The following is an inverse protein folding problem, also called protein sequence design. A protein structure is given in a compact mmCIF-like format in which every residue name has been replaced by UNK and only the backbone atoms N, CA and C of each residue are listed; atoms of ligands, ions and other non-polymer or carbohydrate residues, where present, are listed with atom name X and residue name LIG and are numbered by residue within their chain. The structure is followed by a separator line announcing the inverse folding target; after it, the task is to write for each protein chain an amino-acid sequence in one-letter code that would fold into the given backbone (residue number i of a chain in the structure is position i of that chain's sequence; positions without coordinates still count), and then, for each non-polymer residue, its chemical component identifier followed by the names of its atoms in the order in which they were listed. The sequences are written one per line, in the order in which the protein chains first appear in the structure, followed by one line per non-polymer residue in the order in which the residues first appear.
data_IF_032162891609
#
_entry.id   IF_032162891609
#
_cell.length_a   1.000
_cell.length_b   1.000
_cell.length_c   1.000
_cell.angle_alpha   90.00
_cell.angle_beta   90.00
_cell.angle_gamma   90.00
#
_symmetry.space_group_name_H-M   'P 1'
#
loop_
_entity.id
_entity.type
_entity.pdbx_description
1 polymer ?
#
# COMPACT_ATOMS: atom_id res chain seq x y z
N UNK A 1 -18.42 3.27 5.38
CA UNK A 1 -17.51 3.81 5.27
C UNK A 1 -15.84 3.97 4.28
N UNK A 2 -15.33 3.22 4.90
CA UNK A 2 -14.21 2.95 3.74
C UNK A 2 -15.01 3.15 2.66
N UNK A 3 -15.37 2.23 1.74
CA UNK A 3 -15.70 2.23 0.17
C UNK A 3 -16.12 3.26 -0.17
N UNK A 4 -17.46 4.48 0.62
CA UNK A 4 -17.49 5.48 0.28
C UNK A 4 -16.66 6.39 0.33
N UNK A 5 -15.87 6.79 1.61
CA UNK A 5 -14.73 7.55 0.51
C UNK A 5 -13.47 7.60 -0.30
N UNK A 6 -12.87 6.21 -0.19
CA UNK A 6 -12.81 5.41 -1.48
C UNK A 6 -12.92 5.70 -3.09
N UNK A 7 -14.53 5.69 -2.98
CA UNK A 7 -15.10 6.02 -4.00
C UNK A 7 -15.32 7.45 -4.42
N UNK A 8 -15.18 8.07 -3.40
CA UNK A 8 -15.36 9.92 -3.43
C UNK A 8 -14.13 10.22 -4.04
N UNK A 9 -12.81 9.74 -3.19
CA UNK A 9 -11.49 10.19 -3.52
C UNK A 9 -11.09 9.70 -5.23
N UNK A 10 -11.56 8.46 -5.57
CA UNK A 10 -11.54 7.92 -7.01
C UNK A 10 -12.53 9.27 -8.14
N UNK A 11 -13.16 9.62 -7.90
CA UNK A 11 -14.10 10.59 -8.44
C UNK A 11 -13.38 12.16 -8.55
N UNK A 12 -13.23 12.34 -7.41
CA UNK A 12 -12.78 13.59 -7.10
C UNK A 12 -11.21 13.90 -7.55
N UNK A 13 -10.25 13.26 -7.28
CA UNK A 13 -8.72 12.88 -7.44
C UNK A 13 -8.71 12.12 -8.62
N UNK A 14 -9.40 11.87 -9.92
CA UNK A 14 -9.43 10.89 -11.11
C UNK A 14 -7.69 11.69 -11.80
N UNK A 15 -7.70 12.73 -11.78
CA UNK A 15 -6.94 13.49 -12.41
C UNK A 15 -5.20 13.14 -12.08
N UNK A 16 -5.03 12.90 -10.41
CA UNK A 16 -3.71 12.65 -9.78
C UNK A 16 -3.89 11.17 -9.89
N UNK A 17 -4.55 10.33 -9.77
CA UNK A 17 -4.48 9.16 -10.44
C UNK A 17 -4.25 8.58 -11.86
N UNK A 18 -4.93 9.43 -12.65
CA UNK A 18 -4.32 9.09 -14.06
C UNK A 18 -2.61 9.43 -14.21
N UNK A 19 -2.72 10.33 -13.42
CA UNK A 19 -0.97 11.09 -13.51
C UNK A 19 0.25 9.63 -13.27
N UNK A 20 -0.57 9.41 -12.06
CA UNK A 20 0.65 8.67 -11.28
C UNK A 20 0.56 7.34 -12.07
N UNK A 21 -0.22 6.60 -13.02
CA UNK A 21 -0.47 5.61 -13.77
C UNK A 21 -0.02 6.02 -15.32
N UNK A 22 0.09 6.97 -15.89
CA UNK A 22 0.84 7.61 -17.01
C UNK A 22 2.08 7.78 -16.90
N UNK A 23 2.68 7.88 -15.59
CA UNK A 23 3.76 8.06 -14.55
C UNK A 23 4.77 6.76 -15.04
N UNK A 24 3.96 5.81 -14.43
CA UNK A 24 4.60 4.74 -14.64
C UNK A 24 4.44 3.84 -15.47
N UNK A 25 3.45 3.98 -16.55
CA UNK A 25 3.42 3.46 -17.79
C UNK A 25 4.69 4.30 -18.40
N UNK A 26 4.74 5.24 -18.34
CA UNK A 26 6.18 6.04 -19.33
C UNK A 26 7.18 5.60 -19.02
N UNK A 27 7.66 5.14 -17.83
CA UNK A 27 8.66 4.98 -17.07
C UNK A 27 8.58 3.74 -17.95
N UNK A 28 7.70 2.77 -17.72
CA UNK A 28 7.66 1.65 -18.50
C UNK A 28 8.43 1.19 -19.49
N UNK A 29 7.78 2.55 -20.53
CA UNK A 29 7.89 2.46 -22.25
C UNK A 29 9.33 2.86 -22.38
N UNK A 30 9.91 3.89 -21.70
CA UNK A 30 10.76 4.43 -21.53
C UNK A 30 12.15 3.77 -21.54
N UNK A 31 12.06 3.04 -20.13
CA UNK A 31 13.47 1.93 -20.31
C UNK A 31 13.36 0.63 -20.69
N UNK A 32 12.01 -0.27 -21.08
CA UNK A 32 11.88 -1.01 -21.75
C UNK A 32 12.57 -1.36 -22.93
N UNK A 33 12.98 0.08 -23.58
CA UNK A 33 14.20 0.37 -25.18
C UNK A 33 15.05 0.47 -24.51
N UNK A 34 15.57 0.62 -23.17
CA UNK A 34 17.18 0.69 -23.04
C UNK A 34 18.07 -0.61 -22.51
N UNK A 35 18.92 -0.15 -22.21
CA UNK A 35 20.12 -1.57 -21.68
C UNK A 35 19.54 -2.41 -20.93
N UNK A 36 20.34 -3.75 -20.90
CA UNK A 36 19.30 -4.95 -20.15
C UNK A 36 19.43 -4.70 -18.93
N UNK A 37 20.10 -4.07 -18.02
CA UNK A 37 19.77 -4.14 -16.84
C UNK A 37 19.01 -2.81 -15.87
N UNK A 38 18.23 -2.28 -16.85
CA UNK A 38 17.23 -1.63 -16.90
C UNK A 38 15.84 -2.48 -17.18
N UNK A 39 15.74 -3.07 -18.15
CA UNK A 39 14.54 -4.27 -18.17
C UNK A 39 14.46 -5.09 -17.25
N UNK A 40 15.49 -5.73 -16.31
CA UNK A 40 15.93 -6.57 -15.31
C UNK A 40 15.15 -6.19 -14.70
N UNK A 41 15.82 -4.49 -14.12
CA UNK A 41 15.00 -3.85 -12.93
C UNK A 41 13.41 -4.09 -13.23
N UNK A 42 12.55 -3.81 -14.38
CA UNK A 42 11.46 -3.53 -14.83
C UNK A 42 10.75 -4.94 -14.49
N UNK A 43 11.68 -6.15 -15.27
CA UNK A 43 10.64 -7.70 -15.01
C UNK A 43 10.63 -7.58 -13.32
N UNK A 44 11.30 -7.33 -12.82
CA UNK A 44 11.65 -7.57 -10.89
C UNK A 44 10.46 -6.73 -10.51
N UNK A 45 10.19 -5.71 -11.04
CA UNK A 45 9.04 -4.74 -10.30
C UNK A 45 7.85 -5.84 -10.41
N UNK A 46 7.36 -5.73 -12.09
CA UNK A 46 6.60 -6.47 -12.44
C UNK A 46 6.20 -7.66 -11.86
N UNK A 47 7.06 -8.20 -11.63
CA UNK A 47 7.06 -9.76 -11.17
C UNK A 47 6.49 -9.89 -9.41
N UNK A 48 7.07 -8.37 -8.85
CA UNK A 48 6.77 -8.36 -7.37
C UNK A 48 5.85 -8.03 -7.25
N UNK A 49 5.49 -7.02 -8.47
CA UNK A 49 3.64 -6.57 -8.21
C UNK A 49 2.64 -7.35 -8.46
N UNK A 50 2.36 -8.47 -9.63
CA UNK A 50 2.03 -8.95 -9.68
C UNK A 50 2.18 -10.30 -8.87
N UNK A 51 3.06 -10.54 -8.53
CA UNK A 51 2.78 -11.87 -6.93
C UNK A 51 2.38 -10.99 -5.77
N UNK A 52 2.39 -9.64 -5.14
CA UNK A 52 1.59 -8.91 -4.71
C UNK A 52 0.33 -8.90 -4.66
N UNK A 53 -0.21 -8.34 -5.94
CA UNK A 53 -1.20 -8.56 -6.45
C UNK A 53 -2.38 -10.05 -6.07
N UNK A 54 -1.49 -10.67 -7.18
CA UNK A 54 -2.24 -12.14 -6.98
C UNK A 54 -2.62 -12.57 -5.19
N UNK A 55 -1.36 -12.94 -4.54
CA UNK A 55 -1.44 -13.11 -3.15
C UNK A 55 -2.70 -12.09 -2.37
N UNK A 56 -2.74 -11.18 -2.18
CA UNK A 56 -3.90 -10.11 -1.76
C UNK A 56 -5.13 -10.47 -2.48
N UNK A 57 -5.37 -10.86 -3.99
CA UNK A 57 -6.83 -11.74 -4.39
C UNK A 57 -7.02 -12.68 -3.76
N UNK A 58 -6.14 -13.45 -3.65
CA UNK A 58 -6.68 -14.62 -2.92
C UNK A 58 -6.93 -15.07 -1.78
N UNK A 59 -6.25 -14.40 -1.03
CA UNK A 59 -6.43 -14.01 0.54
C UNK A 59 -7.54 -12.98 0.82
N UNK A 60 -8.33 -12.38 -0.40
CA UNK A 60 -9.43 -11.08 0.35
C UNK A 60 -10.56 -12.13 -0.35
N UNK A 61 -10.45 -13.20 -1.34
CA UNK A 61 -11.11 -13.56 -1.84
C UNK A 61 -11.70 -14.77 -0.36
N UNK A 62 -10.07 -15.60 -0.10
CA UNK A 62 -11.06 -16.59 0.99
C UNK A 62 -11.32 -16.14 2.27
N UNK A 63 -11.21 -14.83 3.06
CA UNK A 63 -11.62 -13.63 3.94
C UNK A 63 -13.00 -13.60 3.49
N UNK A 64 -13.33 -13.40 2.30
CA UNK A 64 -14.54 -12.95 2.35
C UNK A 64 -15.71 -14.72 1.99
N UNK A 65 -15.06 -15.34 0.80
CA UNK A 65 -15.59 -16.87 1.30
C UNK A 65 -15.87 -17.37 2.63
N UNK A 66 -14.99 -17.69 3.67
CA UNK A 66 -14.98 -17.83 4.95
C UNK A 66 -16.12 -17.02 5.86
N UNK A 67 -16.65 -15.33 5.44
CA UNK A 67 -17.59 -14.85 5.87
C UNK A 67 -18.72 -15.44 5.62
N UNK A 68 -19.58 -15.78 4.35
CA UNK A 68 -19.95 -16.28 3.90
C UNK A 68 -20.77 -17.67 4.50
N UNK A 69 -19.47 -18.32 4.05
CA UNK A 69 -19.53 -20.05 4.87
C UNK A 69 -20.08 -19.69 6.43
N UNK A 70 -19.92 -18.69 7.40
CA UNK A 70 -20.11 -19.09 8.59
C UNK A 70 -21.63 -19.43 9.20
N UNK A 71 -22.45 -18.91 7.67
CA UNK A 71 -23.75 -18.63 8.09
C UNK A 71 -24.37 -20.83 7.85
N UNK A 72 -24.01 -20.90 6.66
CA UNK A 72 -24.32 -22.32 6.50
C UNK A 72 -23.69 -23.31 7.92
N UNK A 73 -22.61 -22.96 8.26
CA UNK A 73 -21.64 -23.95 8.61
C UNK A 73 -22.71 -23.56 10.42
N UNK A 74 -22.83 -22.41 10.68
CA UNK A 74 -23.93 -22.49 12.03
C UNK A 74 -25.20 -22.69 11.79
N UNK A 75 -25.65 -22.88 10.44
CA UNK A 75 -26.97 -23.08 10.25
C UNK A 75 -27.10 -25.51 10.64
N UNK A 76 -25.93 -25.49 10.02
CA UNK A 76 -25.51 -27.29 10.25
C UNK A 76 -25.04 -27.88 11.35
N UNK A 77 -24.31 -27.35 12.02
CA UNK A 77 -24.19 -27.87 13.65
C UNK A 77 -24.73 -27.26 14.77
N UNK A 78 -25.41 -25.63 14.81
CA UNK A 78 -26.38 -25.55 15.88
C UNK A 78 -28.03 -25.39 15.81
N UNK A 79 -28.11 -26.03 14.72
CA UNK A 79 -29.26 -25.79 13.96
C UNK A 79 -30.14 -24.50 13.94
N UNK A 80 -29.37 -23.75 14.59
CA UNK A 80 -30.14 -21.83 14.86
C UNK A 80 -29.90 -21.10 13.89
N UNK A 81 -31.05 -20.51 12.81
CA UNK A 81 -31.01 -19.38 12.38
C UNK A 81 -30.45 -18.21 12.49
N UNK A 82 -28.91 -17.55 11.99
CA UNK A 82 -28.00 -16.66 12.31
C UNK A 82 -28.53 -15.84 10.80
N UNK A 83 -28.01 -14.30 11.15
CA UNK A 83 -27.62 -13.57 9.94
C UNK A 83 -26.74 -12.91 10.18
N UNK A 84 -25.64 -12.71 9.04
CA UNK A 84 -23.95 -12.32 8.82
C UNK A 84 -24.44 -10.66 8.85
N UNK A 85 -25.16 -10.01 8.83
CA UNK A 85 -26.05 -8.33 8.85
C UNK A 85 -27.16 -8.79 9.12
N UNK A 86 -26.79 -7.59 10.67
CA UNK A 86 -28.07 -7.36 11.44
C UNK A 86 -29.63 -6.39 10.79
N UNK A 87 -29.30 -6.00 9.39
CA UNK A 87 -30.53 -5.55 8.76
C UNK A 87 -31.71 -6.61 8.31
N UNK A 88 -32.39 -5.95 8.69
CA UNK A 88 -33.95 -6.90 8.18
C UNK A 88 -34.73 -5.65 7.04
N UNK A 89 -34.91 -6.19 5.94
CA UNK A 89 -35.76 -5.94 4.83
C UNK A 89 -36.70 -6.00 5.21
N UNK A 90 -37.57 -4.16 4.83
CA UNK A 90 -39.08 -4.81 5.46
C UNK A 90 -40.21 -4.98 4.07
N UNK A 91 -40.95 -6.21 4.97
CA UNK A 91 -41.81 -6.65 3.72
C UNK A 91 -41.39 -8.42 3.86
N UNK A 92 -40.69 -8.73 4.36
CA UNK A 92 -40.08 -10.16 4.17
C UNK A 92 -40.00 -10.67 5.66
N UNK A 93 -40.67 -11.33 6.60
CA UNK A 93 -40.99 -12.21 7.49
C UNK A 93 -39.98 -13.19 7.53
N UNK A 94 -38.43 -13.07 9.08
CA UNK A 94 -37.23 -13.88 8.81
C UNK A 94 -37.64 -14.81 9.14
N UNK A 95 -39.03 -15.84 9.58
CA UNK A 95 -39.52 -16.54 10.63
C UNK A 95 -39.84 -17.38 9.31
N UNK A 96 -40.16 -17.05 8.52
CA UNK A 96 -40.38 -18.01 7.35
C UNK A 96 -39.22 -18.46 6.49
N UNK A 97 -39.65 -19.81 6.09
CA UNK A 97 -38.09 -20.46 5.94
C UNK A 97 -37.60 -19.62 4.39
N UNK A 98 -38.73 -19.22 3.39
CA UNK A 98 -38.63 -18.50 2.14
C UNK A 98 -37.89 -17.09 2.70
N UNK A 99 -38.14 -16.55 3.62
CA UNK A 99 -37.96 -15.05 3.86
C UNK A 99 -36.57 -14.98 4.51
N UNK A 100 -36.33 -16.37 5.09
CA UNK A 100 -34.63 -16.50 5.80
C UNK A 100 -34.09 -16.67 4.44
N UNK A 101 -33.77 -17.88 3.50
CA UNK A 101 -33.19 -18.04 2.58
C UNK A 101 -33.21 -16.51 1.33
N UNK A 102 -34.22 -16.09 1.47
CA UNK A 102 -34.05 -14.39 0.63
C UNK A 102 -33.61 -13.33 1.07
N UNK A 103 -33.42 -13.66 2.65
CA UNK A 103 -32.62 -12.24 3.13
C UNK A 103 -31.07 -12.59 3.15
N UNK A 104 -31.24 -13.92 3.50
CA UNK A 104 -29.29 -14.16 3.29
C UNK A 104 -28.98 -14.41 2.08
N UNK A 105 -29.43 -14.73 0.56
CA UNK A 105 -29.36 -14.25 -0.51
C UNK A 105 -28.63 -12.80 -0.56
N UNK A 106 -29.72 -12.15 -0.47
CA UNK A 106 -29.48 -10.66 -0.60
C UNK A 106 -28.13 -9.65 0.28
N UNK A 107 -28.08 -10.53 1.88
CA UNK A 107 -26.94 -10.80 2.47
C UNK A 107 -25.36 -10.99 1.54
N UNK A 108 -25.51 -11.82 1.19
CA UNK A 108 -24.54 -12.69 0.41
C UNK A 108 -24.11 -11.66 -0.93
N UNK A 109 -25.07 -11.51 -2.12
CA UNK A 109 -24.75 -9.98 -2.76
C UNK A 109 -24.31 -8.93 -1.94
N UNK A 110 -24.74 -8.51 -1.11
CA UNK A 110 -24.31 -7.20 -0.67
C UNK A 110 -22.72 -7.26 -0.30
N UNK A 111 -22.22 -8.40 0.75
CA UNK A 111 -21.16 -9.24 0.80
C UNK A 111 -20.14 -9.27 -0.02
N UNK A 112 -20.34 -9.64 -1.38
CA UNK A 112 -19.80 -10.28 -2.51
C UNK A 112 -19.54 -8.66 -3.36
N UNK A 113 -20.57 -7.96 -3.55
CA UNK A 113 -20.41 -6.45 -3.83
C UNK A 113 -19.93 -5.12 -3.04
N UNK A 114 -19.91 -5.40 -1.99
CA UNK A 114 -19.26 -4.58 -0.70
C UNK A 114 -17.90 -4.87 -0.97
N UNK A 115 -17.26 -5.84 -1.07
CA UNK A 115 -16.32 -6.99 -0.65
C UNK A 115 -15.09 -6.49 -2.37
N UNK A 116 -15.89 -6.60 -3.07
CA UNK A 116 -15.23 -6.80 -4.36
C UNK A 116 -15.02 -4.99 -4.48
N UNK A 117 -15.78 -4.23 -4.12
CA UNK A 117 -15.54 -2.81 -4.94
C UNK A 117 -14.33 -2.18 -4.27
N UNK A 118 -14.07 -2.30 -2.23
CA UNK A 118 -13.54 -1.84 -1.61
C UNK A 118 -12.04 -2.58 -2.10
N UNK A 119 -12.07 -3.90 -2.41
CA UNK A 119 -10.73 -4.32 -2.87
C UNK A 119 -10.38 -4.04 -4.05
N UNK A 120 -11.33 -3.83 -5.20
CA UNK A 120 -10.87 -2.96 -6.54
C UNK A 120 -10.25 -1.52 -5.94
N UNK A 121 -10.68 -0.90 -5.20
CA UNK A 121 -10.19 0.41 -4.91
C UNK A 121 -8.60 0.27 -3.67
N UNK A 122 -8.74 -0.78 -3.04
CA UNK A 122 -7.55 -0.95 -2.53
C UNK A 122 -6.56 -1.59 -3.31
N UNK A 123 -6.90 -1.90 -4.23
CA UNK A 123 -5.63 -2.64 -5.19
C UNK A 123 -4.94 -1.50 -6.31
N UNK A 124 -5.51 -0.43 -6.43
CA UNK A 124 -5.33 0.86 -7.16
C UNK A 124 -4.42 1.15 -6.42
N UNK A 125 -4.42 1.77 -4.92
CA UNK A 125 -3.46 2.23 -4.07
C UNK A 125 -2.63 1.23 -3.86
N UNK A 126 -2.53 0.22 -4.08
CA UNK A 126 -1.62 -1.06 -3.41
C UNK A 126 -0.54 -0.47 -4.47
N UNK A 127 -1.17 -0.69 -6.18
CA UNK A 127 -0.48 -1.13 -7.20
C UNK A 127 0.82 0.61 -7.22
N UNK A 128 -0.33 1.06 -7.02
CA UNK A 128 0.64 2.78 -6.97
C UNK A 128 2.13 2.91 -6.39
N UNK A 129 1.51 2.24 -4.60
CA UNK A 129 3.13 2.12 -3.91
C UNK A 129 3.53 1.04 -3.83
N UNK A 130 3.25 -0.26 -4.88
CA UNK A 130 4.50 -1.21 -4.49
C UNK A 130 4.99 -0.86 -5.84
N UNK A 131 4.98 -0.05 -6.64
CA UNK A 131 5.77 0.42 -8.03
C UNK A 131 7.33 1.33 -7.14
N UNK A 132 6.82 2.35 -5.91
CA UNK A 132 7.66 2.65 -5.68
C UNK A 132 9.08 2.84 -5.81
N UNK A 133 9.45 1.23 -5.07
CA UNK A 133 10.63 0.26 -5.12
C UNK A 133 11.52 0.40 -6.56
N UNK A 134 10.98 0.48 -7.78
CA UNK A 134 11.02 0.53 -8.91
C UNK A 134 12.13 1.93 -9.33
N UNK A 135 11.59 3.15 -8.83
CA UNK A 135 12.47 4.33 -8.93
C UNK A 135 13.84 4.00 -8.27
N UNK A 136 14.08 3.31 -7.21
CA UNK A 136 15.48 3.79 -6.40
C UNK A 136 16.20 2.36 -7.36
N UNK A 137 15.48 1.09 -7.62
CA UNK A 137 15.89 0.60 -8.48
C UNK A 137 16.76 1.02 -10.25
N UNK A 138 15.86 1.99 -10.68
CA UNK A 138 16.26 2.56 -11.89
C UNK A 138 17.29 3.88 -11.32
N UNK A 139 17.43 4.43 -10.52
CA UNK A 139 18.21 5.43 -9.75
C UNK A 139 19.30 4.85 -9.86
N UNK A 140 19.63 3.72 -9.35
CA UNK A 140 20.66 3.06 -9.00
C UNK A 140 21.32 2.66 -10.39
N UNK A 141 20.54 2.08 -11.45
CA UNK A 141 21.14 1.30 -12.66
C UNK A 141 22.26 3.05 -13.66
N UNK A 142 20.87 4.16 -13.24
CA UNK A 142 21.94 5.41 -13.33
C UNK A 142 22.98 6.11 -13.03
N UNK A 143 23.46 5.29 -11.65
CA UNK A 143 24.46 5.79 -10.85
C UNK A 143 25.85 4.76 -11.13
N UNK A 144 25.11 3.45 -11.63
CA UNK A 144 26.35 2.72 -12.54
C UNK A 144 26.55 3.29 -13.81
N UNK A 145 25.67 3.79 -14.68
CA UNK A 145 26.05 4.20 -15.62
C UNK A 145 26.67 5.75 -15.70
N UNK A 146 26.43 6.27 -14.76
CA UNK A 146 27.64 7.18 -14.39
C UNK A 146 29.22 7.13 -14.14
N UNK A 147 29.50 5.45 -13.29
CA UNK A 147 30.20 4.91 -12.72
C UNK A 147 31.41 4.99 -13.64
N UNK A 148 30.37 3.91 -14.99
CA UNK A 148 31.62 3.73 -15.80
C UNK A 148 32.34 4.81 -16.28
N UNK A 149 31.57 5.67 -17.00
CA UNK A 149 32.46 6.52 -17.72
C UNK A 149 33.07 7.56 -16.94
N UNK A 150 33.52 7.45 -14.97
CA UNK A 150 34.14 7.84 -14.43
C UNK A 150 35.16 7.29 -14.71
N UNK A 151 35.16 5.62 -14.80
CA UNK A 151 35.79 4.92 -14.76
C UNK A 151 37.06 4.63 -15.80
N UNK A 152 36.06 5.05 -16.64
CA UNK A 152 36.52 4.80 -18.78
C UNK A 152 37.52 6.23 -18.75
N UNK A 153 36.94 7.26 -17.75
CA UNK A 153 37.31 8.62 -18.20
C UNK A 153 38.87 8.86 -17.61
N UNK A 154 39.46 7.73 -17.26
CA UNK A 154 41.26 7.83 -16.66
C UNK A 154 41.85 8.69 -17.45
N UNK A 155 42.09 8.78 -18.85
CA UNK A 155 42.74 9.21 -19.75
C UNK A 155 42.35 9.98 -20.71
N UNK A 156 40.87 10.23 -20.91
CA UNK A 156 40.80 11.58 -21.77
C UNK A 156 40.21 13.05 -21.32
N UNK A 157 40.99 13.81 -22.03
CA UNK A 157 40.42 15.55 -22.09
C UNK A 157 38.85 15.85 -21.94
N UNK A 158 38.81 17.23 -21.49
CA UNK A 158 37.48 18.05 -21.61
C UNK A 158 35.90 17.60 -22.70
N UNK A 159 36.33 16.12 -23.29
CA UNK A 159 35.04 16.12 -23.99
C UNK A 159 34.30 15.13 -23.05
N UNK A 160 35.16 14.66 -21.82
CA UNK A 160 34.28 13.26 -20.82
C UNK A 160 33.05 14.45 -20.01
N UNK A 161 33.78 15.32 -19.40
CA UNK A 161 33.50 16.13 -18.32
C UNK A 161 31.74 16.74 -19.14
N UNK A 162 31.20 16.91 -19.83
CA UNK A 162 30.09 17.05 -20.76
C UNK A 162 29.29 16.42 -20.53
N UNK A 163 29.41 14.95 -20.97
CA UNK A 163 28.33 13.40 -20.62
C UNK A 163 28.03 13.09 -19.42
N UNK A 164 29.50 13.63 -18.02
CA UNK A 164 29.24 13.35 -16.72
C UNK A 164 28.27 14.29 -16.03
N UNK A 165 28.53 15.61 -16.85
CA UNK A 165 27.23 16.81 -16.00
C UNK A 165 25.79 16.57 -16.37
N UNK A 166 25.58 15.57 -18.10
CA UNK A 166 24.11 14.88 -18.55
C UNK A 166 23.54 13.79 -17.58
N UNK A 167 24.33 13.13 -17.41
CA UNK A 167 23.74 11.69 -16.67
C UNK A 167 23.99 12.21 -15.24
N UNK A 168 24.21 13.11 -14.91
CA UNK A 168 24.28 13.91 -12.87
C UNK A 168 22.84 14.04 -13.38
N UNK A 169 22.91 15.47 -14.33
CA UNK A 169 21.52 15.89 -14.40
C UNK A 169 20.29 15.16 -14.51
N UNK A 170 20.90 14.28 -15.31
CA UNK A 170 19.47 13.10 -14.93
C UNK A 170 19.26 12.62 -14.36
N UNK A 171 20.42 12.31 -13.39
CA UNK A 171 20.12 11.48 -12.25
C UNK A 171 19.23 12.59 -11.00
N UNK A 172 19.66 13.87 -10.94
CA UNK A 172 18.54 14.88 -10.34
C UNK A 172 17.63 15.60 -10.96
N UNK A 173 16.73 14.95 -12.09
CA UNK A 173 15.52 15.16 -12.52
C UNK A 173 14.76 13.50 -12.21
N UNK A 174 15.50 12.65 -12.19
CA UNK A 174 14.93 11.16 -11.64
C UNK A 174 14.28 11.46 -10.17
N UNK A 175 16.05 11.81 -9.20
CA UNK A 175 14.97 11.94 -8.18
C UNK A 175 14.26 13.16 -7.53
N UNK A 176 13.89 14.32 -8.69
CA UNK A 176 12.59 15.12 -8.84
C UNK A 176 11.65 14.48 -8.96
N UNK A 177 11.59 13.97 -10.08
CA UNK A 177 10.28 12.73 -10.36
C UNK A 177 10.05 12.16 -9.11
N UNK A 178 10.63 11.19 -8.36
CA UNK A 178 10.23 10.39 -7.75
C UNK A 178 9.69 11.29 -6.41
N UNK A 179 10.50 12.28 -5.87
CA UNK A 179 9.92 13.19 -4.94
C UNK A 179 8.32 13.62 -5.34
N UNK A 180 7.80 14.40 -6.93
CA UNK A 180 6.29 14.78 -6.92
C UNK A 180 5.77 13.36 -7.20
N UNK A 181 5.87 12.31 -7.33
CA UNK A 181 5.20 11.07 -7.44
C UNK A 181 4.53 10.58 -6.13
N UNK A 182 5.90 10.45 -5.12
CA UNK A 182 5.60 9.97 -3.69
C UNK A 182 4.71 11.44 -2.65
N UNK A 183 4.60 12.84 -3.13
CA UNK A 183 3.96 13.99 -2.66
C UNK A 183 2.54 13.62 -3.07
N UNK A 184 2.39 13.39 -4.49
CA UNK A 184 1.22 13.36 -5.25
C UNK A 184 0.64 11.92 -4.81
N UNK A 185 1.22 11.00 -4.54
CA UNK A 185 0.78 9.69 -3.64
C UNK A 185 -0.05 9.82 -2.38
N UNK A 186 0.98 11.02 -1.83
CA UNK A 186 0.32 11.08 -0.14
C UNK A 186 -0.84 12.18 -0.18
N UNK A 187 -0.82 13.53 -1.04
CA UNK A 187 -1.98 14.14 -0.83
C UNK A 187 -3.11 13.33 -1.70
N UNK A 188 -3.08 12.46 -2.87
CA UNK A 188 -4.02 11.95 -3.61
C UNK A 188 -5.13 11.39 -2.38
N UNK A 189 -4.06 10.16 -1.62
CA UNK A 189 -4.29 8.78 -0.58
C UNK A 189 -4.35 10.07 0.91
N UNK A 190 -4.57 10.66 1.29
CA UNK A 190 -4.71 11.43 2.57
C UNK A 190 -5.98 11.51 3.42
N UNK A 191 -6.61 11.38 3.13
CA UNK A 191 -8.15 11.23 3.57
C UNK A 191 -8.69 9.70 3.71
N UNK A 192 -8.19 9.01 2.49
CA UNK A 192 -8.27 7.70 2.53
C UNK A 192 -7.53 6.75 3.62
N UNK A 193 -6.50 7.50 3.48
CA UNK A 193 -5.78 6.76 4.58
C UNK A 193 -6.43 6.65 5.87
N UNK A 194 -6.60 7.96 6.50
CA UNK A 194 -6.63 8.65 7.83
C UNK A 194 -8.25 7.37 7.75
N UNK A 195 -9.13 7.37 7.03
CA UNK A 195 -10.93 7.13 7.12
C UNK A 195 -10.45 5.15 7.52
N UNK A 196 -9.32 5.34 6.58
CA UNK A 196 -9.13 3.58 6.25
C UNK A 196 -8.47 2.62 7.70
N UNK A 197 -7.45 3.55 8.26
CA UNK A 197 -7.04 3.27 9.28
C UNK A 197 -7.70 3.51 10.53
N UNK A 198 -8.15 4.46 10.88
CA UNK A 198 -9.45 4.90 11.87
C UNK A 198 -10.46 3.81 12.36
N UNK A 199 -11.11 3.48 10.86
CA UNK A 199 -12.39 2.83 10.95
C UNK A 199 -11.76 1.57 10.87
N UNK A 200 -11.00 0.59 10.74
CA UNK A 200 -9.57 -0.38 11.00
C UNK A 200 -9.73 -0.55 12.46
N UNK A 201 -9.05 0.64 13.25
CA UNK A 201 -8.77 0.64 14.84
C UNK A 201 -10.01 0.51 15.61
N UNK A 202 -11.42 1.28 14.68
CA UNK A 202 -12.57 1.18 15.62
C UNK A 202 -13.32 -0.24 15.38
N UNK A 203 -13.08 -0.92 13.74
CA UNK A 203 -13.99 -2.61 13.72
C UNK A 203 -13.12 -3.15 14.37
N UNK A 204 -11.32 -3.30 14.79
CA UNK A 204 -10.81 -3.76 15.55
C UNK A 204 -11.09 -4.33 17.17
N UNK A 205 -11.73 -2.93 17.43
CA UNK A 205 -12.39 -2.63 18.98
C UNK A 205 -13.77 -3.43 19.00
N UNK A 206 -14.45 -2.60 18.47
CA UNK A 206 -15.79 -2.92 18.55
C UNK A 206 -15.98 -5.06 18.27
N UNK A 207 -15.40 -5.22 17.01
CA UNK A 207 -15.03 -6.82 17.23
C UNK A 207 -14.38 -7.68 18.21
N UNK A 208 -13.74 -7.21 19.00
CA UNK A 208 -13.21 -8.08 19.88
C UNK A 208 -14.07 -7.86 21.37
N UNK A 209 -15.01 -6.85 21.09
CA UNK A 209 -15.98 -6.97 21.97
C UNK A 209 -16.97 -7.28 22.07
N UNK A 210 -17.81 -7.96 20.94
CA UNK A 210 -18.76 -8.87 20.72
C UNK A 210 -17.94 -10.03 20.69
N UNK A 211 -16.72 -10.48 20.36
CA UNK A 211 -16.07 -11.82 20.58
C UNK A 211 -16.35 -12.48 21.98
N UNK A 212 -15.89 -11.37 23.07
CA UNK A 212 -16.25 -11.11 24.76
C UNK A 212 -17.53 -11.88 24.95
N UNK A 213 -18.10 -11.13 24.37
CA UNK A 213 -19.74 -11.38 24.59
C UNK A 213 -20.18 -12.89 23.32
N UNK A 214 -19.61 -13.18 22.76
CA UNK A 214 -20.21 -14.49 22.96
C UNK A 214 -21.51 -14.31 21.49
N UNK A 215 -21.59 -13.00 20.89
CA UNK A 215 -22.60 -12.54 20.55
C UNK A 215 -22.67 -12.55 19.02
N UNK A 216 -21.49 -12.33 18.47
CA UNK A 216 -21.65 -12.66 17.24
C UNK A 216 -20.01 -13.87 16.47
N UNK A 217 -20.83 -15.14 16.02
CA UNK A 217 -20.19 -16.35 15.07
C UNK A 217 -19.14 -15.46 14.02
N UNK A 218 -19.37 -14.66 13.38
CA UNK A 218 -18.49 -14.08 12.56
C UNK A 218 -17.27 -13.33 12.79
N UNK A 219 -17.53 -13.20 13.83
CA UNK A 219 -16.58 -11.65 14.62
C UNK A 219 -14.76 -12.32 14.51
N UNK A 220 -14.80 -13.87 14.64
CA UNK A 220 -13.34 -14.22 14.33
C UNK A 220 -12.75 -13.91 13.30
N UNK A 221 -13.60 -14.09 11.92
CA UNK A 221 -13.25 -14.27 10.42
C UNK A 221 -13.13 -12.73 10.36
N UNK A 222 -14.18 -11.80 10.81
CA UNK A 222 -13.80 -10.27 10.53
C UNK A 222 -12.79 -9.56 11.31
N UNK A 223 -12.27 -10.26 12.28
CA UNK A 223 -10.98 -10.03 13.20
C UNK A 223 -9.07 -10.01 12.62
N UNK A 224 -9.62 -11.59 11.89
CA UNK A 224 -8.43 -11.83 11.03
C UNK A 224 -8.19 -10.15 9.85
N UNK A 225 -9.69 -10.03 9.01
CA UNK A 225 -9.01 -9.81 8.07
C UNK A 225 -8.80 -8.07 8.27
N UNK A 226 -9.47 -6.92 10.10
CA UNK A 226 -9.31 -6.16 9.50
C UNK A 226 -7.59 -5.99 10.55
N UNK A 227 -7.08 -6.97 10.99
CA UNK A 227 -6.07 -7.21 11.23
C UNK A 227 -4.92 -7.40 9.74
N UNK A 228 -5.14 -8.43 9.14
CA UNK A 228 -4.40 -8.53 7.97
C UNK A 228 -4.25 -6.92 7.06
N UNK A 229 -5.35 -6.74 7.19
CA UNK A 229 -5.83 -5.05 5.82
C UNK A 229 -4.61 -4.67 6.74
N UNK A 230 -4.48 -3.99 8.66
CA UNK A 230 -3.73 -2.84 9.04
C UNK A 230 -2.11 -3.43 8.70
N UNK A 231 -2.15 -4.44 8.31
CA UNK A 231 -0.52 -4.77 8.23
C UNK A 231 -0.16 -4.50 6.93
N UNK A 232 -1.15 -5.03 5.54
CA UNK A 232 -0.35 -4.55 4.21
C UNK A 232 -0.72 -3.18 4.37
N UNK A 233 -1.11 -2.21 5.20
CA UNK A 233 -1.50 -0.80 4.65
C UNK A 233 0.53 -0.13 5.62
N UNK A 234 0.29 -1.17 6.45
CA UNK A 234 1.34 -0.40 7.18
C UNK A 234 2.58 -1.06 6.39
N UNK A 235 2.57 -2.10 6.16
CA UNK A 235 3.61 -2.90 5.35
C UNK A 235 4.14 -1.92 4.03
N UNK A 236 3.37 -1.59 3.32
CA UNK A 236 3.31 -0.69 2.29
C UNK A 236 4.18 0.96 2.36
N UNK A 237 3.53 1.11 3.30
CA UNK A 237 4.01 2.38 3.93
C UNK A 237 5.40 2.27 4.77
N UNK A 238 5.95 1.45 5.41
CA UNK A 238 6.91 0.86 5.37
C UNK A 238 8.05 0.73 4.38
N UNK A 239 7.58 -0.21 3.16
CA UNK A 239 8.13 -0.15 2.11
C UNK A 239 8.41 1.04 1.52
N UNK A 240 7.73 1.66 1.32
CA UNK A 240 8.26 3.35 1.05
C UNK A 240 9.79 4.10 1.76
N UNK A 241 9.29 3.75 3.03
CA UNK A 241 10.42 4.31 3.71
C UNK A 241 12.10 3.58 3.50
N UNK A 242 11.81 2.47 3.31
CA UNK A 242 13.09 1.75 3.05
C UNK A 242 13.49 2.09 1.91
N UNK A 243 12.29 2.20 0.63
CA UNK A 243 12.67 2.74 -0.40
C UNK A 243 13.19 4.37 -0.37
N UNK A 244 12.92 5.48 0.53
CA UNK A 244 13.68 6.65 0.69
C UNK A 244 14.74 6.52 1.73
N UNK A 245 14.72 5.12 2.56
CA UNK A 245 16.18 5.03 2.93
C UNK A 245 17.69 4.83 1.66
N UNK A 246 16.87 3.88 0.68
CA UNK A 246 17.41 3.16 -0.62
C UNK A 246 18.05 4.52 -1.50
N UNK A 247 17.44 5.48 -1.75
CA UNK A 247 17.27 7.16 -2.55
C UNK A 247 19.13 6.96 -1.64
N UNK A 248 19.01 7.67 -0.26
CA UNK A 248 20.48 7.99 0.68
C UNK A 248 21.64 6.96 -0.19
N UNK A 249 21.29 5.72 0.40
CA UNK A 249 22.23 4.60 0.01
C UNK A 249 22.60 4.82 -1.31
N UNK A 250 21.96 4.77 -2.66
CA UNK A 250 22.58 4.87 -3.48
C UNK A 250 23.15 6.29 -4.25
N UNK A 251 22.50 7.19 -3.42
CA UNK A 251 23.60 8.57 -3.91
C UNK A 251 25.05 8.60 -2.88
N UNK A 252 24.95 7.63 -1.63
CA UNK A 252 26.07 7.43 -0.99
C UNK A 252 26.91 6.60 -1.36
N UNK A 253 26.71 5.53 -1.31
CA UNK A 253 27.38 4.25 -1.79
C UNK A 253 27.46 3.83 -3.21
N UNK A 254 26.56 4.06 -4.01
CA UNK A 254 26.53 3.88 -5.22
C UNK A 254 27.44 4.74 -6.17
N UNK A 255 27.56 5.65 -6.04
CA UNK A 255 28.26 6.89 -6.88
C UNK A 255 29.86 6.84 -6.42
N UNK A 256 30.61 6.82 -7.52
CA UNK A 256 32.13 7.09 -7.28
C UNK A 256 32.21 8.95 -6.90
N UNK A 257 31.97 9.61 -5.93
CA UNK A 257 31.57 10.61 -5.58
C UNK A 257 33.07 11.46 -5.74
N UNK A 258 33.46 10.83 -4.98
CA UNK A 258 35.05 11.60 -4.84
C UNK A 258 36.36 11.50 -6.22
N UNK A 259 35.61 10.98 -7.57
CA UNK A 259 35.82 11.26 -8.39
C UNK A 259 35.50 12.35 -9.53
N UNK A 260 34.24 13.36 -8.86
CA UNK A 260 33.47 14.01 -9.47
C UNK A 260 34.01 15.25 -9.54
N UNK A 261 34.14 16.35 -10.24
CA UNK A 261 34.42 17.84 -9.73
C UNK A 261 33.55 18.59 -8.81
N UNK A 262 34.44 19.83 -8.42
CA UNK A 262 33.86 20.04 -7.10
C UNK A 262 32.30 20.41 -7.44
N UNK A 263 31.42 20.86 -8.53
CA UNK A 263 30.27 21.09 -8.84
C UNK A 263 29.41 20.04 -8.72
N UNK A 264 29.50 18.70 -9.20
CA UNK A 264 28.82 18.37 -9.56
C UNK A 264 28.75 17.31 -8.05
N UNK A 265 30.20 16.96 -7.13
CA UNK A 265 30.45 16.66 -6.09
C UNK A 265 29.20 17.02 -4.64
N UNK A 266 29.02 18.35 -5.58
CA UNK A 266 27.82 19.51 -4.33
C UNK A 266 26.33 19.07 -4.72
N UNK A 267 26.53 19.37 -6.08
CA UNK A 267 25.07 18.65 -6.46
C UNK A 267 24.75 17.44 -5.85
N UNK A 268 25.26 16.45 -6.08
CA UNK A 268 24.95 14.72 -4.89
C UNK A 268 24.40 15.32 -3.42
N UNK A 269 25.45 15.74 -3.13
CA UNK A 269 25.40 16.35 -1.68
C UNK A 269 24.05 16.99 -1.75
N UNK A 270 23.65 17.74 -2.59
CA UNK A 270 22.22 18.20 -1.95
C UNK A 270 20.79 17.66 -2.55
N UNK A 271 21.42 16.61 -3.55
CA UNK A 271 20.46 15.21 -3.50
C UNK A 271 20.05 14.48 -2.18
N UNK A 272 21.67 13.80 -1.38
CA UNK A 272 21.49 13.06 -0.55
C UNK A 272 20.42 13.98 0.91
N UNK A 273 20.90 15.55 0.92
CA UNK A 273 20.05 15.79 1.73
C UNK A 273 18.84 16.46 1.56
N UNK A 274 18.52 15.94 0.18
CA UNK A 274 17.13 16.15 -0.15
C UNK A 274 16.41 14.47 0.60
N UNK A 275 17.10 13.75 0.02
CA UNK A 275 16.58 12.31 0.19
C UNK A 275 16.10 11.86 1.72
N UNK A 276 17.25 12.72 2.51
CA UNK A 276 16.99 12.15 3.80
C UNK A 276 16.07 13.09 4.81
N UNK A 277 15.73 14.17 3.95
CA UNK A 277 14.54 14.79 4.14
C UNK A 277 13.01 14.72 3.71
N UNK A 278 13.14 13.37 3.15
CA UNK A 278 11.86 13.17 2.64
C UNK A 278 11.27 12.24 3.19
N UNK A 279 9.55 12.40 3.46
CA UNK A 279 8.82 11.86 4.45
C UNK A 279 8.39 10.43 3.89
N UNK A 280 7.95 9.33 4.39
CA UNK A 280 7.22 8.49 4.08
C UNK A 280 5.94 8.88 4.64
N UNK A 281 4.82 7.51 3.99
CA UNK A 281 3.06 8.20 4.02
C UNK A 281 2.96 7.64 5.72
N UNK A 282 1.71 9.04 5.36
CA UNK A 282 1.37 9.63 6.83
C UNK A 282 -0.13 9.37 7.05
N UNK A 283 -0.97 8.97 8.45
CA UNK A 283 -1.90 9.17 8.84
C UNK A 283 -2.22 10.25 9.12
N UNK A 284 -2.85 11.01 8.46
CA UNK A 284 -3.26 12.58 9.34
C UNK A 284 -2.53 13.64 9.39
N UNK A 285 -1.08 13.32 8.77
CA UNK A 285 0.16 14.05 8.95
C UNK A 285 1.12 14.20 10.07
N UNK A 286 0.35 13.11 10.89
CA UNK A 286 1.09 13.12 12.47
C UNK A 286 1.43 11.97 12.44
N UNK A 287 1.12 10.61 12.14
CA UNK A 287 1.57 9.22 12.76
C UNK A 287 2.14 8.99 11.65
N UNK A 288 3.55 8.24 11.56
CA UNK A 288 3.96 7.58 10.21
C UNK A 288 3.06 6.36 9.97
N UNK A 289 3.02 6.00 8.34
CA UNK A 289 1.99 4.17 8.17
C UNK A 289 3.09 3.21 8.36
N UNK A 290 3.35 2.96 9.60
CA UNK A 290 4.74 1.70 9.29
C UNK A 290 4.33 0.35 10.24
N UNK A 291 5.22 -0.75 9.86
CA UNK A 291 4.93 -1.71 10.92
C UNK A 291 5.02 -1.29 12.34
N UNK A 292 5.90 -0.58 12.62
CA UNK A 292 6.28 -0.04 13.89
C UNK A 292 4.92 0.23 14.54
N UNK A 293 4.02 1.22 14.06
CA UNK A 293 2.21 1.73 13.92
C UNK A 293 1.59 0.51 13.96
N UNK A 294 1.68 -0.21 13.18
CA UNK A 294 0.90 -1.16 13.33
C UNK A 294 0.78 -2.12 14.73
N UNK A 295 1.97 -2.67 15.06
CA UNK A 295 2.29 -3.03 16.12
C UNK A 295 2.12 -2.35 17.49
N UNK A 296 1.83 -1.00 17.32
CA UNK A 296 1.28 -0.51 18.91
C UNK A 296 -0.19 -0.47 18.98
N UNK A 297 -0.87 0.08 17.64
CA UNK A 297 -2.08 -0.45 17.86
C UNK A 297 -2.33 -1.60 17.67
N UNK A 298 -1.86 -3.03 17.56
CA UNK A 298 -2.02 -3.93 18.01
C UNK A 298 -2.07 -4.40 19.29
N UNK A 299 -0.94 -3.53 20.31
CA UNK A 299 -0.63 -3.45 21.67
C UNK A 299 -1.44 -2.91 22.23
N UNK A 300 -2.29 -2.15 21.92
CA UNK A 300 -3.00 -0.93 22.45
C UNK A 300 -4.55 -1.59 22.46
N UNK A 301 -4.75 -2.31 21.14
CA UNK A 301 -6.18 -2.90 21.10
C UNK A 301 -6.32 -4.37 22.34
N UNK A 302 -4.96 -5.16 22.18
CA UNK A 302 -4.62 -6.69 23.36
C UNK A 302 -5.07 -6.02 24.52
N UNK A 303 -4.27 -4.62 25.36
CA UNK A 303 -4.64 -4.10 26.47
C UNK A 303 -5.95 -3.90 26.65
N UNK A 304 -6.36 -3.03 25.90
CA UNK A 304 -8.03 -2.47 25.94
C UNK A 304 -8.94 -3.73 25.96
N UNK A 305 -8.32 -5.04 25.94
CA UNK A 305 -9.20 -6.31 25.56
C UNK A 305 -8.98 -6.75 26.68
N UNK A 306 -7.45 -6.89 27.04
CA UNK A 306 -7.36 -7.57 28.50
C UNK A 306 -7.92 -6.79 29.94
N UNK A 307 -7.80 -5.63 29.54
CA UNK A 307 -8.78 -4.76 30.58
C UNK A 307 -10.46 -5.19 30.30
N UNK A 308 -10.85 -5.21 29.62
CA UNK A 308 -11.99 -5.64 29.44
C UNK A 308 -12.87 -6.79 29.84
N UNK A 309 -11.60 -7.74 29.76
CA UNK A 309 -11.77 -9.16 30.22
C UNK A 309 -11.60 -8.96 31.87
N UNK A 310 -10.92 -8.41 32.66
CA UNK A 310 -11.20 -8.21 34.00
C UNK A 310 -12.22 -7.49 34.73
N UNK A 311 -12.98 -6.38 33.62
CA UNK A 311 -13.97 -6.02 33.89
C UNK A 311 -15.27 -6.81 33.83
N UNK A 312 -15.12 -7.72 33.34
CA UNK A 312 -16.28 -8.60 32.93
C UNK A 312 -16.49 -10.32 34.11
N UNK A 313 -14.64 -10.50 34.26
CA UNK A 313 -14.55 -11.62 35.50
C UNK A 313 -14.88 -10.85 37.32
#
# INVERSE_FOLDING_TARGET
MQGYCKLLNAIGNKDNIRYLTDELREIYRKYDLKHTDYRCCLQKSINTVNRFIKCMAIIHFSITMSLIAVVPFHRVVFNERIFVMQFLLPGIDPNTAYGYLMMNCMHCICILFGSFGNFAADLCFFTIVSHVPLFKDLLRCKCQDLNDILEEGKDVEQEGIGDCQILLKDIFQWHQKYMIYITTVKDNYFWVLIIEMGTVALSLASTLFCLILGTWPGGLTYLAYCLMMLYIYCGLGTLVEVTNDGFIDSGYTDVIWYKLPMVERKMIQMMVMMAQNTGGLTIGSVVPLTMNTGLQLTKAIYTMTMMLINFLE
#
